data_IF_633472735060
#
_entry.id   IF_633472735060
#
_cell.length_a   1.000
_cell.length_b   1.000
_cell.length_c   1.000
_cell.angle_alpha   90.00
_cell.angle_beta   90.00
_cell.angle_gamma   90.00
#
_symmetry.space_group_name_H-M   'P 1'
#
loop_
_entity.id
_entity.type
_entity.pdbx_description
1 polymer ?
#
# COMPACT_ATOMS: atom_id res chain seq x y z
N UNK A 1 27.72 -18.03 -20.40
CA UNK A 1 27.44 -16.09 -20.41
C UNK A 1 26.56 -16.08 -21.61
N UNK A 2 25.83 -15.12 -20.84
CA UNK A 2 25.27 -14.20 -21.37
C UNK A 2 24.70 -13.17 -19.77
N UNK A 3 25.15 -11.90 -20.77
CA UNK A 3 24.59 -10.80 -19.78
C UNK A 3 23.63 -10.19 -19.84
N UNK A 4 22.87 -9.87 -18.66
CA UNK A 4 21.66 -8.68 -18.97
C UNK A 4 22.10 -7.55 -18.64
N UNK A 5 21.72 -6.64 -19.02
CA UNK A 5 22.58 -5.28 -19.40
C UNK A 5 21.77 -4.56 -18.65
N UNK A 6 21.77 -3.61 -17.00
CA UNK A 6 21.18 -2.63 -16.35
C UNK A 6 21.20 -1.58 -17.55
N UNK A 7 20.13 -1.12 -17.62
CA UNK A 7 19.82 0.14 -18.02
C UNK A 7 19.53 0.93 -17.24
N UNK A 8 19.93 2.51 -17.08
CA UNK A 8 19.87 3.41 -16.47
C UNK A 8 18.64 4.48 -16.86
N UNK A 9 17.58 4.26 -16.54
CA UNK A 9 16.96 4.85 -16.93
C UNK A 9 16.92 6.57 -16.55
N UNK A 10 17.08 7.44 -17.79
CA UNK A 10 17.78 8.88 -17.30
C UNK A 10 16.32 9.84 -17.31
N UNK A 11 16.18 10.71 -16.01
CA UNK A 11 14.88 11.32 -15.71
C UNK A 11 15.47 12.71 -16.53
N UNK A 12 13.96 13.11 -17.26
CA UNK A 12 13.91 14.33 -17.80
C UNK A 12 13.99 15.68 -16.69
N UNK A 13 14.83 16.35 -16.96
CA UNK A 13 15.10 17.94 -16.24
C UNK A 13 13.97 18.71 -16.50
N UNK A 14 13.45 19.26 -15.25
CA UNK A 14 12.35 20.59 -15.33
C UNK A 14 12.32 21.66 -16.22
N UNK A 15 11.56 22.14 -17.06
CA UNK A 15 11.05 23.74 -17.28
C UNK A 15 9.69 23.63 -17.84
N UNK A 16 8.69 24.22 -17.32
CA UNK A 16 7.46 24.99 -18.31
C UNK A 16 6.38 24.12 -17.68
N UNK A 17 5.29 24.96 -17.53
CA UNK A 17 4.04 24.68 -16.64
C UNK A 17 2.98 24.28 -18.14
N UNK A 18 2.48 23.15 -17.67
CA UNK A 18 1.72 22.95 -18.24
C UNK A 18 0.95 21.22 -18.14
N UNK A 19 -0.45 21.10 -17.72
CA UNK A 19 -0.64 20.05 -17.31
C UNK A 19 -0.04 18.49 -17.95
N UNK A 20 0.78 17.99 -18.07
CA UNK A 20 1.29 16.98 -18.83
C UNK A 20 0.80 15.82 -18.34
N UNK A 21 -0.11 15.17 -19.77
CA UNK A 21 -0.55 13.62 -19.69
C UNK A 21 0.22 12.36 -18.68
N UNK A 22 -0.74 12.54 -17.67
CA UNK A 22 -0.04 11.16 -16.69
C UNK A 22 0.26 10.11 -17.11
N UNK A 23 1.01 9.40 -17.12
CA UNK A 23 2.06 8.22 -17.71
C UNK A 23 1.03 6.72 -17.50
N UNK A 24 1.19 6.13 -18.33
CA UNK A 24 0.59 4.90 -18.42
C UNK A 24 0.34 4.09 -17.11
N UNK A 25 -0.77 3.11 -16.94
CA UNK A 25 -0.90 2.49 -15.39
C UNK A 25 0.35 1.54 -15.72
N UNK A 26 1.07 1.15 -14.80
CA UNK A 26 2.25 0.54 -13.98
C UNK A 26 1.48 -1.13 -13.22
N UNK A 27 1.04 -1.86 -14.97
CA UNK A 27 1.02 -3.13 -14.13
C UNK A 27 2.61 -3.96 -14.25
N UNK A 28 2.61 -4.80 -13.12
CA UNK A 28 3.72 -5.74 -12.91
C UNK A 28 3.48 -7.26 -12.99
N UNK A 29 3.71 -7.52 -14.65
CA UNK A 29 3.57 -9.15 -14.99
C UNK A 29 4.79 -9.29 -14.66
N UNK A 30 4.85 -10.38 -14.12
CA UNK A 30 6.02 -11.85 -13.68
C UNK A 30 5.37 -12.98 -12.96
N UNK A 31 5.85 -13.64 -14.30
CA UNK A 31 5.74 -14.98 -13.45
C UNK A 31 7.38 -15.48 -14.03
N UNK A 32 8.25 -15.91 -13.28
CA UNK A 32 9.56 -16.52 -13.08
C UNK A 32 9.92 -16.86 -11.60
N UNK A 33 11.08 -18.19 -11.11
CA UNK A 33 10.81 -19.18 -11.04
C UNK A 33 10.94 -19.26 -9.46
N UNK A 34 10.02 -20.25 -8.97
CA UNK A 34 10.13 -20.44 -7.36
C UNK A 34 11.00 -19.81 -6.41
N UNK A 35 10.94 -18.33 -6.69
CA UNK A 35 11.33 -17.75 -5.07
C UNK A 35 11.13 -16.62 -5.23
N UNK A 36 9.79 -15.72 -5.39
CA UNK A 36 8.90 -14.83 -4.24
C UNK A 36 9.15 -13.57 -4.14
N UNK A 37 8.76 -13.06 -5.20
CA UNK A 37 8.56 -11.39 -5.12
C UNK A 37 8.81 -10.61 -6.52
N UNK A 38 8.29 -9.74 -6.00
CA UNK A 38 8.11 -8.58 -7.38
C UNK A 38 8.92 -7.56 -6.88
N UNK A 39 9.91 -7.14 -7.19
CA UNK A 39 10.71 -6.14 -7.04
C UNK A 39 9.70 -4.54 -7.89
N UNK A 40 9.67 -3.83 -6.12
CA UNK A 40 9.54 -2.53 -6.60
C UNK A 40 10.26 -1.67 -6.64
N UNK A 41 9.96 -0.29 -7.55
CA UNK A 41 11.17 0.49 -7.30
C UNK A 41 11.70 1.35 -6.13
N UNK A 42 13.22 1.35 -5.79
CA UNK A 42 13.12 1.93 -4.70
C UNK A 42 12.78 3.20 -4.03
N UNK A 43 12.36 3.94 -5.20
CA UNK A 43 10.71 4.85 -4.71
C UNK A 43 9.76 4.84 -3.75
N UNK A 44 9.02 3.49 -4.43
CA UNK A 44 7.90 3.38 -3.58
C UNK A 44 8.10 2.70 -2.43
N UNK A 45 9.50 1.38 -2.15
CA UNK A 45 9.73 1.13 -0.72
C UNK A 45 10.69 2.11 0.42
N UNK A 46 10.79 3.33 -0.27
CA UNK A 46 11.26 4.55 0.38
C UNK A 46 13.05 3.90 1.08
N UNK A 47 13.37 2.77 0.04
CA UNK A 47 14.69 2.54 0.89
C UNK A 47 15.90 3.35 -0.07
N UNK A 48 16.57 4.44 0.81
CA UNK A 48 17.67 5.41 0.26
C UNK A 48 19.11 4.75 -0.15
N UNK A 49 19.15 3.32 0.76
CA UNK A 49 20.98 3.11 0.62
C UNK A 49 21.21 2.65 -0.78
N UNK A 50 22.29 2.24 -0.80
CA UNK A 50 23.24 1.75 -2.15
C UNK A 50 22.69 0.38 -2.41
N UNK A 51 22.33 -0.13 -3.41
CA UNK A 51 22.21 -1.45 -3.59
C UNK A 51 23.53 -2.16 -3.27
N UNK A 52 23.11 -3.06 -2.21
CA UNK A 52 24.51 -4.16 -1.98
C UNK A 52 24.80 -5.19 -2.98
N UNK A 53 25.71 -5.65 -3.33
CA UNK A 53 26.59 -6.18 -4.14
C UNK A 53 25.82 -7.40 -4.11
N UNK A 54 25.81 -8.15 -5.70
CA UNK A 54 25.10 -9.06 -5.90
C UNK A 54 25.68 -10.72 -5.12
N UNK A 55 24.95 -11.27 -4.47
CA UNK A 55 25.48 -11.94 -3.96
C UNK A 55 25.42 -13.74 -5.04
N UNK A 56 26.06 -14.50 -4.84
CA UNK A 56 26.16 -15.82 -5.65
C UNK A 56 25.35 -16.89 -5.36
N UNK A 57 24.85 -17.14 -4.08
CA UNK A 57 23.46 -17.63 -3.87
C UNK A 57 22.47 -17.01 -3.44
N UNK A 58 21.54 -17.33 -4.49
CA UNK A 58 20.34 -16.46 -4.71
C UNK A 58 19.08 -16.87 -3.51
N UNK A 59 19.28 -17.41 -2.66
CA UNK A 59 18.49 -17.44 -1.18
C UNK A 59 19.57 -16.44 -0.73
N UNK A 60 20.65 -16.15 -0.70
CA UNK A 60 21.37 -15.34 0.26
C UNK A 60 21.61 -13.73 -0.34
N UNK A 61 20.59 -14.18 -1.60
CA UNK A 61 20.79 -12.46 -2.06
C UNK A 61 19.44 -12.28 -1.55
N UNK A 62 18.75 -12.27 -1.75
CA UNK A 62 17.48 -12.71 -1.70
C UNK A 62 17.04 -11.50 -0.28
N UNK A 63 17.82 -12.69 0.99
CA UNK A 63 18.09 -11.96 2.26
C UNK A 63 18.43 -10.89 2.43
N UNK A 64 19.11 -10.29 1.44
CA UNK A 64 19.88 -8.92 1.69
C UNK A 64 18.73 -7.72 1.75
N UNK A 65 17.50 -7.90 1.59
CA UNK A 65 16.52 -7.08 1.77
C UNK A 65 15.29 -7.62 2.63
N UNK A 66 15.62 -8.25 3.29
CA UNK A 66 14.42 -8.81 4.07
C UNK A 66 14.05 -7.99 5.72
N UNK A 67 14.84 -7.32 5.44
CA UNK A 67 15.00 -6.18 6.67
C UNK A 67 14.38 -5.16 6.17
N UNK A 68 14.51 -4.45 5.18
CA UNK A 68 13.80 -3.06 4.50
C UNK A 68 12.50 -3.40 3.34
N UNK A 69 12.42 -4.57 2.66
CA UNK A 69 11.56 -4.46 1.52
C UNK A 69 10.17 -5.38 1.85
N UNK A 70 9.49 -4.69 1.32
CA UNK A 70 8.14 -5.49 1.76
C UNK A 70 7.74 -6.60 0.18
N UNK A 71 7.27 -7.58 0.89
CA UNK A 71 7.51 -8.90 0.10
C UNK A 71 5.92 -8.38 -0.84
N UNK A 72 5.95 -8.38 -2.26
CA UNK A 72 4.60 -8.15 -3.54
C UNK A 72 4.87 -9.32 -3.78
N UNK A 73 3.30 -9.89 -4.10
CA UNK A 73 3.20 -10.98 -4.81
C UNK A 73 2.46 -10.29 -6.07
N UNK A 74 2.62 -10.95 -7.20
CA UNK A 74 2.76 -10.22 -8.81
C UNK A 74 0.90 -11.08 -9.38
N UNK A 75 0.15 -10.50 -9.59
CA UNK A 75 0.61 -9.19 -10.09
C UNK A 75 0.06 -7.98 -9.28
N UNK A 76 0.81 -6.56 -9.58
CA UNK A 76 0.03 -5.62 -9.06
C UNK A 76 -0.13 -4.40 -9.95
N UNK A 77 -1.32 -4.01 -9.62
CA UNK A 77 -1.77 -2.81 -10.92
C UNK A 77 -2.24 -1.29 -9.89
N UNK A 78 -0.47 -0.69 -10.56
CA UNK A 78 -0.61 1.07 -9.87
C UNK A 78 -0.96 2.14 -10.64
N UNK A 79 -1.62 2.36 -10.85
CA UNK A 79 -2.10 3.70 -11.65
C UNK A 79 -0.90 4.95 -11.92
N UNK A 80 0.00 5.18 -10.99
CA UNK A 80 0.97 6.04 -11.28
C UNK A 80 2.45 5.33 -10.67
N UNK A 81 2.12 4.61 -9.35
CA UNK A 81 3.25 4.21 -8.72
C UNK A 81 4.07 5.70 -8.37
N UNK A 82 4.43 6.92 -8.62
CA UNK A 82 4.77 7.05 -7.80
C UNK A 82 4.55 7.84 -6.64
N UNK A 83 2.81 7.85 -6.15
CA UNK A 83 2.93 8.69 -5.07
C UNK A 83 2.43 7.31 -4.21
N UNK A 84 2.20 5.84 -4.55
CA UNK A 84 2.77 4.77 -3.37
C UNK A 84 3.91 4.63 -2.69
N UNK A 85 3.91 4.78 -1.45
CA UNK A 85 4.63 4.35 -0.23
C UNK A 85 4.64 3.24 0.35
N UNK A 86 5.43 2.17 0.45
CA UNK A 86 5.32 1.01 1.45
C UNK A 86 6.65 0.89 2.44
N UNK A 87 6.00 0.56 3.84
CA UNK A 87 6.63 0.04 4.53
C UNK A 87 7.48 -0.93 4.76
N UNK A 88 8.41 -1.65 5.41
CA UNK A 88 8.94 -2.07 5.68
C UNK A 88 8.62 -3.66 6.70
N UNK A 89 8.80 -4.69 6.00
CA UNK A 89 8.23 -6.30 6.42
C UNK A 89 6.83 -6.26 5.86
N UNK A 90 6.09 -5.42 5.19
CA UNK A 90 5.04 -5.20 4.82
C UNK A 90 4.70 -6.79 3.45
N UNK A 91 3.20 -7.02 3.60
CA UNK A 91 3.09 -8.42 2.66
C UNK A 91 1.61 -7.89 1.70
N UNK A 92 1.98 -8.07 0.36
CA UNK A 92 1.39 -7.59 -0.07
C UNK A 92 0.53 -8.33 -1.04
N UNK A 93 -0.47 -9.46 -1.30
CA UNK A 93 -0.59 -10.26 -1.79
C UNK A 93 -1.47 -10.10 -3.07
N UNK A 94 -1.52 -11.47 -3.93
CA UNK A 94 -1.68 -11.18 -5.39
C UNK A 94 -3.13 -10.53 -5.38
N UNK A 95 -3.15 -9.96 -6.71
CA UNK A 95 -3.92 -8.70 -6.96
C UNK A 95 -4.34 -7.47 -6.53
N UNK A 96 -3.10 -7.07 -6.00
CA UNK A 96 -3.47 -5.36 -5.58
C UNK A 96 -3.93 -4.34 -6.22
N UNK A 97 -4.60 -3.78 -6.09
CA UNK A 97 -4.74 -2.41 -6.89
C UNK A 97 -4.91 -1.20 -6.37
N UNK A 98 -4.20 -0.11 -6.61
CA UNK A 98 -3.83 1.04 -6.21
C UNK A 98 -4.04 2.23 -7.31
N UNK A 99 -5.20 2.91 -6.78
CA UNK A 99 -5.08 4.23 -7.40
C UNK A 99 -4.55 5.30 -6.70
N UNK A 100 -3.48 5.78 -7.07
CA UNK A 100 -2.28 6.51 -6.16
C UNK A 100 -2.53 7.75 -7.07
N UNK A 101 -3.72 8.69 -7.36
CA UNK A 101 -3.91 10.08 -7.72
C UNK A 101 -3.70 11.08 -7.33
N UNK A 102 -3.83 10.39 -5.98
CA UNK A 102 -2.70 11.21 -4.16
C UNK A 102 -2.35 9.90 -3.86
N UNK A 103 -1.52 10.80 -2.52
CA UNK A 103 -0.41 9.79 -1.89
C UNK A 103 -1.79 8.54 -1.10
N UNK A 104 -1.11 7.70 -1.35
CA UNK A 104 -1.16 6.26 -0.42
C UNK A 104 -0.12 5.61 0.01
N UNK A 105 -0.06 5.75 1.18
CA UNK A 105 0.84 5.00 2.36
C UNK A 105 0.46 3.92 3.17
N UNK A 106 1.23 3.00 2.97
CA UNK A 106 1.00 1.73 3.76
C UNK A 106 2.32 1.75 4.73
N UNK A 107 2.21 1.93 6.07
CA UNK A 107 2.93 1.33 7.36
C UNK A 107 3.72 0.12 7.04
N UNK A 108 4.59 0.07 8.14
CA UNK A 108 5.40 -1.03 8.62
C UNK A 108 4.57 -2.27 8.83
N UNK A 109 5.29 -3.64 8.57
CA UNK A 109 4.42 -5.13 9.11
C UNK A 109 2.66 -4.64 8.31
N UNK A 110 2.55 -4.19 7.71
CA UNK A 110 1.02 -4.24 7.43
C UNK A 110 0.83 -5.71 6.07
N UNK A 111 -0.35 -6.43 6.44
CA UNK A 111 -0.27 -7.62 5.55
C UNK A 111 -1.57 -7.01 4.92
N UNK A 112 -1.65 -7.46 4.09
CA UNK A 112 -2.95 -7.79 2.84
C UNK A 112 -3.47 -9.05 2.25
N UNK A 113 -4.44 -8.91 2.45
CA UNK A 113 -5.44 -10.36 1.77
C UNK A 113 -4.85 -10.08 -0.04
N UNK A 114 -5.87 -11.53 -1.03
CA UNK A 114 -5.52 -10.88 -1.87
C UNK A 114 -6.64 -10.20 -2.62
N UNK A 115 -7.04 -9.71 -3.63
CA UNK A 115 -7.62 -9.30 -3.99
C UNK A 115 -8.18 -7.56 -3.53
N UNK A 116 -7.38 -7.02 -2.51
CA UNK A 116 -7.49 -5.36 -1.81
C UNK A 116 -7.34 -4.64 -3.21
N UNK A 117 -8.17 -3.56 -2.55
CA UNK A 117 -8.50 -2.40 -3.82
C UNK A 117 -8.39 -0.79 -2.88
N UNK A 118 -7.38 -0.01 -3.17
CA UNK A 118 -7.04 1.04 -2.64
C UNK A 118 -7.48 2.22 -3.48
N UNK A 119 -8.25 2.84 -3.30
CA UNK A 119 -8.99 4.04 -4.16
C UNK A 119 -8.56 5.75 -3.82
N UNK A 120 -7.43 5.98 -4.40
CA UNK A 120 -7.34 7.42 -4.06
C UNK A 120 -8.28 8.49 -4.76
N UNK A 121 -8.32 7.84 -5.64
CA UNK A 121 -9.27 8.81 -6.76
C UNK A 121 -10.61 8.79 -6.67
N UNK A 122 -11.39 10.24 -6.78
CA UNK A 122 -12.98 9.91 -7.00
C UNK A 122 -12.85 10.99 -7.88
N UNK A 123 -14.48 10.99 -8.43
CA UNK A 123 -15.02 11.97 -8.90
C UNK A 123 -16.18 12.75 -8.42
N UNK A 124 -16.26 13.82 -8.90
CA UNK A 124 -18.03 14.88 -8.12
C UNK A 124 -19.06 13.84 -8.57
N UNK A 125 -20.34 13.83 -7.73
CA UNK A 125 -21.50 13.10 -7.99
C UNK A 125 -22.67 13.95 -9.08
N UNK A 126 -22.25 15.43 -8.96
CA UNK A 126 -22.97 15.77 -9.85
C UNK A 126 -22.57 15.56 -11.27
N UNK A 127 -23.29 15.17 -12.42
CA UNK A 127 -23.16 14.49 -13.81
C UNK A 127 -22.63 15.82 -14.49
N UNK A 128 -23.65 16.86 -14.21
CA UNK A 128 -23.31 18.24 -14.86
C UNK A 128 -21.78 18.75 -14.60
N UNK A 129 -20.84 18.97 -13.50
CA UNK A 129 -19.74 18.98 -13.24
C UNK A 129 -18.37 17.34 -13.79
N UNK A 130 -18.96 16.23 -13.34
CA UNK A 130 -17.83 15.27 -13.80
C UNK A 130 -18.21 15.07 -15.43
N UNK A 131 -18.82 15.82 -16.46
CA UNK A 131 -18.40 15.72 -17.37
C UNK A 131 -17.81 14.73 -18.61
N UNK A 132 -17.77 13.68 -17.81
CA UNK A 132 -17.22 12.56 -18.94
C UNK A 132 -15.91 12.26 -18.30
N UNK A 133 -15.12 12.18 -19.58
CA UNK A 133 -14.04 12.66 -19.35
C UNK A 133 -12.85 14.16 -19.86
N UNK A 134 -14.45 14.77 -19.70
CA UNK A 134 -13.87 16.54 -20.00
C UNK A 134 -14.45 17.21 -18.47
N UNK A 135 -14.30 16.15 -17.48
CA UNK A 135 -14.80 16.94 -16.13
C UNK A 135 -13.77 16.98 -15.18
N UNK A 136 -13.45 17.26 -14.13
CA UNK A 136 -12.39 17.04 -13.27
C UNK A 136 -12.17 15.72 -12.96
N UNK A 137 -11.46 15.50 -12.55
CA UNK A 137 -11.02 14.56 -11.69
C UNK A 137 -10.80 15.03 -9.58
N UNK A 138 -11.14 14.22 -8.64
CA UNK A 138 -10.49 14.41 -7.74
C UNK A 138 -9.56 13.52 -6.93
N UNK A 139 -9.28 14.01 -5.47
CA UNK A 139 -8.66 12.45 -4.67
C UNK A 139 -8.07 13.08 -3.47
N UNK A 140 -8.20 12.01 -2.80
CA UNK A 140 -7.56 12.33 -1.29
C UNK A 140 -7.02 11.06 -0.82
N UNK A 141 -5.88 11.39 -0.21
CA UNK A 141 -4.86 10.44 0.55
C UNK A 141 -5.47 9.21 1.39
N UNK A 142 -4.69 8.14 1.09
CA UNK A 142 -5.05 6.91 1.71
C UNK A 142 -4.25 6.98 2.11
N UNK A 143 -4.03 6.44 3.86
CA UNK A 143 -3.19 6.15 4.79
C UNK A 143 -3.54 4.56 5.92
N UNK A 144 -2.71 3.68 5.47
CA UNK A 144 -2.65 2.75 6.05
C UNK A 144 -1.43 2.34 7.11
N UNK A 145 -1.85 2.42 8.76
CA UNK A 145 -0.56 2.49 9.54
C UNK A 145 0.07 1.22 10.23
N UNK A 146 1.07 1.25 10.37
CA UNK A 146 1.75 0.27 11.21
C UNK A 146 0.48 -1.34 11.46
N UNK A 147 1.61 -2.46 11.53
CA UNK A 147 0.91 -3.55 12.22
C UNK A 147 -0.66 -3.63 11.71
N UNK A 148 -1.56 -3.02 10.52
CA UNK A 148 -2.66 -3.08 10.33
C UNK A 148 -2.89 -4.63 9.35
N UNK A 149 -3.98 -5.64 9.47
CA UNK A 149 -4.51 -6.41 8.77
C UNK A 149 -5.93 -6.45 7.36
N UNK A 150 -5.07 -6.30 6.12
CA UNK A 150 -6.65 -5.87 5.36
C UNK A 150 -6.82 -7.09 4.83
N UNK A 151 -8.13 -7.73 5.30
CA UNK A 151 -8.55 -9.10 4.52
C UNK A 151 -9.12 -9.09 3.28
N UNK A 152 -8.93 -10.11 2.57
CA UNK A 152 -8.99 -10.11 1.09
C UNK A 152 -9.92 -9.74 0.63
N UNK A 153 -10.29 -8.90 -0.76
CA UNK A 153 -11.43 -8.20 -1.20
C UNK A 153 -11.49 -6.80 -0.63
N UNK A 154 -11.16 -6.69 0.00
CA UNK A 154 -11.36 -5.68 0.90
C UNK A 154 -10.88 -4.66 0.23
N UNK A 155 -11.97 -2.97 -0.05
CA UNK A 155 -11.73 -1.73 -0.66
C UNK A 155 -11.74 -0.49 0.70
N UNK A 156 -10.31 0.08 0.42
CA UNK A 156 -10.17 1.39 0.78
C UNK A 156 -10.63 2.26 0.15
N UNK A 157 -11.57 3.38 0.56
CA UNK A 157 -11.79 4.68 -0.02
C UNK A 157 -11.18 5.82 0.31
N UNK A 158 -11.34 6.55 -0.99
CA UNK A 158 -10.18 7.81 -0.81
C UNK A 158 -10.60 8.30 0.56
N UNK A 159 -9.32 9.14 1.06
CA UNK A 159 -9.26 10.14 2.27
C UNK A 159 -9.50 9.17 3.29
N UNK A 160 -9.56 8.00 3.61
CA UNK A 160 -9.76 6.98 4.71
C UNK A 160 -7.86 6.77 5.44
N UNK A 161 -7.98 6.97 6.88
CA UNK A 161 -7.26 6.42 7.59
C UNK A 161 -7.70 4.82 8.41
N UNK A 162 -6.56 4.09 8.24
CA UNK A 162 -6.44 3.12 9.08
C UNK A 162 -5.40 2.98 10.06
N UNK A 163 -6.24 3.14 11.09
CA UNK A 163 -5.21 3.27 12.21
C UNK A 163 -4.29 1.77 12.82
N UNK A 164 -3.16 2.37 13.44
CA UNK A 164 -2.47 0.68 13.65
C UNK A 164 -3.38 -0.22 14.48
N UNK A 165 -2.36 -1.40 14.02
CA UNK A 165 -2.80 -2.83 14.33
C UNK A 165 -4.26 -2.98 14.37
N UNK A 166 -4.97 -2.35 13.57
CA UNK A 166 -6.30 -2.38 13.21
C UNK A 166 -6.44 -3.60 12.22
N UNK A 167 -7.62 -4.56 12.14
CA UNK A 167 -8.17 -5.32 10.95
C UNK A 167 -9.63 -4.75 10.77
N UNK A 168 -9.30 -5.11 9.33
CA UNK A 168 -10.54 -4.93 8.19
C UNK A 168 -10.44 -6.28 7.71
N UNK A 169 -12.31 -6.88 7.82
CA UNK A 169 -12.81 -7.71 7.54
C UNK A 169 -12.45 -8.61 5.54
N UNK A 170 -12.36 -9.21 5.60
CA UNK A 170 -12.49 -9.51 4.01
C UNK A 170 -13.88 -9.51 3.42
N UNK A 171 -14.14 -8.46 1.97
CA UNK A 171 -14.84 -7.98 1.09
C UNK A 171 -15.43 -7.38 1.84
N UNK A 172 -14.65 -6.08 3.11
CA UNK A 172 -15.29 -4.95 3.61
C UNK A 172 -15.16 -3.67 2.71
N UNK A 173 -15.94 -2.86 2.43
CA UNK A 173 -15.73 -1.52 2.14
C UNK A 173 -15.71 -0.24 2.96
N UNK A 174 -14.38 0.01 3.22
CA UNK A 174 -14.09 1.02 4.42
C UNK A 174 -14.09 2.48 3.91
N UNK A 175 -15.25 3.15 3.89
CA UNK A 175 -15.72 3.98 3.78
C UNK A 175 -15.15 5.79 5.04
N UNK A 176 -15.00 5.42 5.89
CA UNK A 176 -14.20 5.98 7.17
C UNK A 176 -13.39 5.82 7.84
N UNK A 177 -12.76 6.26 8.29
CA UNK A 177 -11.08 6.16 9.50
C UNK A 177 -11.84 5.14 10.36
N UNK A 178 -10.70 3.94 10.42
CA UNK A 178 -10.44 3.01 11.50
C UNK A 178 -9.39 3.49 12.63
N UNK A 179 -10.62 3.88 13.76
CA UNK A 179 -9.14 4.30 15.18
C UNK A 179 -8.29 2.84 15.09
N UNK A 180 -7.39 3.13 15.56
CA UNK A 180 -6.43 2.28 16.23
C UNK A 180 -6.65 0.85 16.75
N UNK A 181 -6.39 -0.21 16.86
CA UNK A 181 -6.92 -1.58 17.48
C UNK A 181 -8.28 -1.85 17.49
N UNK A 182 -8.62 -1.58 15.93
CA UNK A 182 -10.07 -1.95 15.81
C UNK A 182 -10.15 -3.06 15.00
N UNK A 183 -10.85 -3.90 15.15
CA UNK A 183 -11.55 -4.80 14.14
C UNK A 183 -13.16 -4.18 13.19
N UNK A 184 -12.66 -3.66 12.28
CA UNK A 184 -14.05 -3.80 11.19
C UNK A 184 -14.50 -4.62 10.14
N UNK A 185 -15.58 -4.80 9.75
CA UNK A 185 -15.86 -5.33 8.56
C UNK A 185 -17.54 -5.18 8.58
N UNK A 186 -18.09 -5.21 6.69
CA UNK A 186 -18.94 -5.11 6.46
C UNK A 186 -18.68 -4.46 4.70
N UNK A 187 -19.92 -3.96 4.57
CA UNK A 187 -20.34 -3.28 3.29
C UNK A 187 -21.13 -2.28 3.45
N UNK A 188 -21.40 -0.86 3.74
CA UNK A 188 -19.92 -0.36 4.38
C UNK A 188 -19.68 -0.81 5.70
N UNK A 189 -18.49 -0.55 5.67
CA UNK A 189 -17.36 -1.04 6.88
C UNK A 189 -18.00 -0.51 8.26
N UNK A 190 -18.09 -1.44 9.60
CA UNK A 190 -18.47 -1.03 10.90
C UNK A 190 -17.45 -1.94 11.63
N UNK A 191 -17.17 -0.72 12.87
CA UNK A 191 -16.57 -1.32 13.93
C UNK A 191 -17.40 -2.54 14.48
N UNK A 192 -16.55 -3.45 14.75
CA UNK A 192 -17.67 -4.54 15.10
C UNK A 192 -17.20 -4.53 16.95
N UNK A 193 -15.75 -4.81 16.67
CA UNK A 193 -15.21 -4.63 18.38
C UNK A 193 -13.69 -3.73 18.70
N UNK A 194 -13.45 -3.47 19.49
CA UNK A 194 -11.87 -3.28 20.45
C UNK A 194 -10.93 -4.75 19.40
N UNK A 195 -9.97 -4.78 19.76
CA UNK A 195 -8.86 -5.72 19.57
C UNK A 195 -8.54 -5.51 20.73
N UNK A 196 -8.29 -7.05 21.32
CA UNK A 196 -7.65 -7.05 22.99
C UNK A 196 -6.08 -7.32 22.57
N UNK A 197 -4.64 -6.29 23.45
CA UNK A 197 -3.86 -6.76 22.64
C UNK A 197 -2.68 -5.54 23.93
N UNK A 198 -1.79 -6.33 24.40
CA UNK A 198 -0.47 -5.66 24.72
C UNK A 198 -0.19 -4.41 24.00
N UNK A 199 -0.48 -4.50 22.73
CA UNK A 199 0.31 -3.06 22.22
C UNK A 199 -0.60 -1.96 22.37
N UNK A 200 -1.47 -1.92 22.91
CA UNK A 200 -2.52 -0.65 22.66
C UNK A 200 -2.26 -0.32 24.19
N UNK A 201 -1.54 1.13 24.40
CA UNK A 201 -1.35 1.84 25.15
C UNK A 201 -2.00 2.02 26.84
N UNK A 202 -3.53 2.29 25.55
CA UNK A 202 -4.80 2.82 26.32
C UNK A 202 -5.28 1.23 27.38
N UNK A 203 -4.82 0.19 27.16
CA UNK A 203 -5.36 -1.12 27.79
C UNK A 203 -4.54 -1.38 28.80
N UNK A 204 -2.85 -0.86 28.42
CA UNK A 204 -2.38 -1.00 29.82
C UNK A 204 -2.54 -0.51 30.57
N UNK A 205 -3.04 0.82 30.70
CA UNK A 205 -3.26 1.31 31.65
C UNK A 205 -4.68 1.54 33.00
N UNK A 206 -4.98 0.33 32.29
CA UNK A 206 -6.27 0.13 32.87
C UNK A 206 -6.14 -1.12 33.49
N UNK A 207 -5.21 -1.94 33.63
CA UNK A 207 -5.18 -2.75 34.62
C UNK A 207 -3.42 -3.26 35.73
N UNK A 208 -3.92 -1.28 36.06
CA UNK A 208 -2.81 -1.07 37.44
C UNK A 208 -3.91 -1.31 38.59
N UNK A 209 -3.84 -2.34 39.20
CA UNK A 209 -5.16 -2.19 40.72
C UNK A 209 -5.09 -1.08 41.23
N UNK A 210 -6.00 -0.42 41.17
CA UNK A 210 -6.68 0.07 42.15
C UNK A 210 -5.93 0.24 43.66
N UNK A 211 -4.92 0.80 44.12
CA UNK A 211 -4.33 0.98 45.16
C UNK A 211 -4.58 0.33 46.25
N UNK A 212 -3.94 -0.36 47.28
CA UNK A 212 -4.23 -1.15 48.72
C UNK A 212 -5.15 0.16 49.28
#
# INVERSE_FOLDING_TARGET
>A
MSAIQRGRSSLPTSQGGTMERVSEPMIYHGAMPASNGVWLPISIVCDTRPLPPVHPDPKEDEKLFSDTDPVVEPPISVDHGINFKVGKGSFLNFNLLVLDTCLVTIGERALFGPNVCIYGATHPLDPAVRRGLEGPEAGKEVHIEDDVWIGGSAMILAGVRVGRGSTVGAGSVVTKDVPPFHFVAGNPARVIRRIETSMDPEQQQSEEPNGA
#
